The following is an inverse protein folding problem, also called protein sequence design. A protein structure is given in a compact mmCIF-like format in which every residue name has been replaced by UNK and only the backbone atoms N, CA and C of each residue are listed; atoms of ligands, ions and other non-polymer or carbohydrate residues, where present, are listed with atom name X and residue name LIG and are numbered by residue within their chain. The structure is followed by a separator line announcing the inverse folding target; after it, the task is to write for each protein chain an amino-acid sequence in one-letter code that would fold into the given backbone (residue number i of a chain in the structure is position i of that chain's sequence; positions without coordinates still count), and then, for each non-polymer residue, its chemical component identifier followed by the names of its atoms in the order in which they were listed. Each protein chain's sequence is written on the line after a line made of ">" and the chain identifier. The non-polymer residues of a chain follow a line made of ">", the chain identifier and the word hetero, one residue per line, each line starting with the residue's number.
data_IF_706909530345
#
_entry.id   IF_706909530345
#
_cell.length_a   1.000
_cell.length_b   1.000
_cell.length_c   1.000
_cell.angle_alpha   90.00
_cell.angle_beta   90.00
_cell.angle_gamma   90.00
#
_symmetry.space_group_name_H-M   'P 1'
#
loop_
_entity.id
_entity.type
_entity.pdbx_description
1 polymer ?
#
# COMPACT_ATOMS: atom_id res chain seq x y z
N UNK A 1 12.15 -13.25 -40.37
CA UNK A 1 11.42 -12.82 -39.32
C UNK A 1 12.42 -11.75 -38.48
N UNK A 2 12.52 -10.37 -38.56
CA UNK A 2 13.64 -9.86 -37.69
C UNK A 2 13.30 -10.23 -36.16
N UNK A 3 13.50 -10.39 -34.96
CA UNK A 3 14.18 -10.86 -33.77
C UNK A 3 14.84 -10.42 -33.83
N UNK A 4 15.40 -8.80 -33.71
CA UNK A 4 16.36 -8.35 -33.41
C UNK A 4 16.68 -8.38 -31.63
N UNK A 5 17.73 -8.71 -31.28
CA UNK A 5 18.39 -9.35 -29.73
C UNK A 5 18.39 -7.60 -29.46
N UNK A 6 17.16 -7.21 -28.73
CA UNK A 6 17.65 -5.45 -28.58
C UNK A 6 19.13 -5.77 -27.73
N UNK A 7 19.77 -4.99 -27.53
CA UNK A 7 20.73 -4.71 -26.56
C UNK A 7 20.65 -4.64 -25.03
N UNK A 8 21.32 -5.61 -24.01
CA UNK A 8 20.93 -5.59 -23.06
C UNK A 8 21.21 -4.64 -22.02
N UNK A 9 21.52 -3.28 -22.61
CA UNK A 9 22.32 -2.02 -22.20
C UNK A 9 20.67 -1.25 -22.63
N UNK A 10 20.18 -1.20 -23.39
CA UNK A 10 18.83 -0.22 -23.38
C UNK A 10 17.46 -0.82 -23.16
N UNK A 11 17.47 -2.17 -22.31
CA UNK A 11 16.95 -3.05 -21.52
C UNK A 11 16.80 -2.63 -20.13
N UNK A 12 18.32 -2.47 -19.86
CA UNK A 12 18.53 -1.76 -18.67
C UNK A 12 17.88 -0.38 -18.35
N UNK A 13 18.60 0.33 -19.14
CA UNK A 13 18.03 1.74 -19.20
C UNK A 13 16.56 1.31 -19.43
N UNK A 14 15.64 1.13 -20.06
CA UNK A 14 14.34 1.13 -20.03
C UNK A 14 13.56 0.79 -18.36
N UNK A 15 14.48 -0.81 -18.46
CA UNK A 15 13.85 -1.28 -16.47
C UNK A 15 13.58 -0.18 -15.61
N UNK A 16 14.95 0.79 -15.33
CA UNK A 16 15.04 1.32 -14.71
C UNK A 16 14.53 2.70 -14.57
N UNK A 17 13.70 2.91 -15.81
CA UNK A 17 12.98 4.20 -16.24
C UNK A 17 11.49 3.78 -15.57
N UNK A 18 11.04 2.72 -15.34
CA UNK A 18 9.59 2.38 -15.48
C UNK A 18 10.18 1.80 -13.55
N UNK A 19 11.04 1.94 -12.84
CA UNK A 19 11.14 1.70 -11.60
C UNK A 19 11.17 2.80 -11.27
N UNK A 20 11.83 4.55 -11.62
CA UNK A 20 12.11 5.61 -11.38
C UNK A 20 10.20 6.14 -11.29
N UNK A 21 9.51 5.93 -12.44
CA UNK A 21 8.88 6.34 -12.32
C UNK A 21 7.42 5.95 -11.50
N UNK A 22 7.32 4.51 -11.26
CA UNK A 22 6.46 3.84 -10.36
C UNK A 22 7.43 4.44 -8.77
N UNK A 23 8.44 4.56 -8.15
CA UNK A 23 8.78 5.43 -7.06
C UNK A 23 8.33 6.73 -7.24
N UNK A 24 8.38 7.35 -7.78
CA UNK A 24 7.18 8.66 -7.90
C UNK A 24 6.30 8.59 -8.18
N UNK A 25 5.38 7.84 -8.23
CA UNK A 25 3.93 7.81 -8.11
C UNK A 25 3.58 7.17 -6.82
N UNK A 26 4.35 6.61 -5.66
CA UNK A 26 4.32 5.84 -4.72
C UNK A 26 4.73 6.98 -3.49
N UNK A 27 5.82 7.79 -3.85
CA UNK A 27 5.80 9.46 -3.62
C UNK A 27 4.73 9.96 -3.18
N UNK A 28 4.33 10.64 -4.74
CA UNK A 28 2.98 10.89 -4.36
C UNK A 28 2.13 10.49 -3.85
N UNK A 29 1.88 9.36 -4.09
CA UNK A 29 0.47 8.49 -3.15
C UNK A 29 1.20 8.67 -1.68
N UNK A 30 1.98 8.17 -1.11
CA UNK A 30 2.28 8.22 0.29
C UNK A 30 2.19 9.61 1.14
N UNK A 31 2.24 10.63 0.26
CA UNK A 31 2.39 11.96 0.87
C UNK A 31 1.27 12.67 0.89
N UNK A 32 -0.11 12.29 -0.52
CA UNK A 32 -1.41 12.83 -0.07
C UNK A 32 -1.94 11.47 0.92
N UNK A 33 -1.30 10.54 1.38
CA UNK A 33 -1.76 9.62 2.17
C UNK A 33 -1.48 10.10 3.76
N UNK A 34 -0.29 10.73 4.06
CA UNK A 34 0.10 11.60 4.83
C UNK A 34 -0.58 12.47 5.43
N UNK A 35 -0.67 13.95 4.50
CA UNK A 35 -1.85 15.15 4.38
C UNK A 35 -3.08 14.70 4.65
N UNK A 36 -3.51 13.13 4.33
CA UNK A 36 -5.23 12.85 4.97
C UNK A 36 -5.11 11.80 6.12
N UNK A 37 -4.39 11.54 6.55
CA UNK A 37 -4.16 10.68 7.97
C UNK A 37 -4.94 10.96 9.04
N UNK A 38 -5.78 10.35 9.16
CA UNK A 38 -6.77 10.92 10.40
C UNK A 38 -7.95 12.02 9.91
N UNK A 39 -8.08 12.07 8.73
CA UNK A 39 -9.41 12.15 8.50
C UNK A 39 -10.20 11.52 7.49
N UNK A 40 -11.71 11.40 7.02
CA UNK A 40 -12.49 10.28 7.04
C UNK A 40 -12.00 10.15 5.20
N UNK A 41 -11.06 11.16 4.82
CA UNK A 41 -10.33 10.82 3.38
C UNK A 41 -9.24 10.16 3.21
N UNK A 42 -8.54 9.54 5.06
CA UNK A 42 -7.60 8.67 5.16
C UNK A 42 -7.77 7.12 4.04
N UNK A 43 -9.03 6.48 4.43
CA UNK A 43 -8.74 4.73 3.86
C UNK A 43 -8.26 5.20 2.20
N UNK A 44 -9.38 5.92 1.47
CA UNK A 44 -9.60 5.79 0.09
C UNK A 44 -7.50 6.35 -0.24
N UNK A 45 -6.99 7.22 0.26
CA UNK A 45 -5.86 7.85 -0.02
C UNK A 45 -4.52 6.67 0.67
N UNK A 46 -4.34 6.18 1.51
CA UNK A 46 -4.23 5.14 1.98
C UNK A 46 -4.30 3.95 1.34
N UNK A 47 -5.51 3.83 0.71
CA UNK A 47 -5.71 2.61 -0.38
C UNK A 47 -4.69 2.96 -1.74
N UNK A 48 -4.59 3.88 -2.14
CA UNK A 48 -4.21 4.49 -3.31
C UNK A 48 -2.43 4.21 -3.23
N UNK A 49 -1.90 4.67 -1.81
CA UNK A 49 -0.35 4.64 -1.58
C UNK A 49 0.05 2.74 -1.35
N UNK A 50 -1.49 1.64 -1.28
CA UNK A 50 -0.91 0.88 -0.94
C UNK A 50 -0.94 0.05 -2.58
N UNK A 51 -1.05 0.90 -3.32
CA UNK A 51 -1.70 0.08 -4.94
C UNK A 51 0.01 0.65 -5.74
N UNK A 52 0.14 1.78 -4.99
CA UNK A 52 1.49 2.18 -5.61
C UNK A 52 2.89 1.53 -5.46
N UNK A 53 2.45 1.30 -3.93
CA UNK A 53 3.87 0.32 -3.35
C UNK A 53 3.85 -0.54 -3.90
N UNK A 54 2.71 -1.57 -3.92
CA UNK A 54 2.57 -3.19 -4.86
C UNK A 54 3.38 -2.85 -6.38
N UNK A 55 3.10 -2.06 -6.47
CA UNK A 55 3.52 -1.46 -8.17
C UNK A 55 5.02 -0.79 -8.29
N UNK A 56 5.31 -0.27 -6.90
CA UNK A 56 6.86 0.02 -7.16
C UNK A 56 7.61 -1.32 -6.65
N UNK A 57 6.90 -1.95 -5.96
CA UNK A 57 7.38 -3.41 -5.81
C UNK A 57 7.89 -4.43 -6.54
N UNK A 58 6.79 -4.53 -7.74
CA UNK A 58 7.30 -5.57 -8.91
C UNK A 58 7.75 -5.06 -9.99
N UNK A 59 7.71 -3.61 -10.26
CA UNK A 59 8.95 -3.05 -10.91
C UNK A 59 10.26 -2.97 -10.40
N UNK A 60 10.37 -3.24 -9.25
CA UNK A 60 12.14 -3.25 -8.80
C UNK A 60 12.15 -4.77 -8.67
N UNK A 61 10.98 -5.85 -8.37
CA UNK A 61 11.32 -6.94 -8.19
C UNK A 61 11.86 -7.54 -9.53
N UNK A 62 10.66 -7.08 -10.85
CA UNK A 62 11.55 -7.28 -12.11
C UNK A 62 13.15 -6.78 -12.71
N UNK A 63 13.37 -5.85 -11.99
CA UNK A 63 14.92 -5.13 -12.08
C UNK A 63 15.82 -5.70 -11.30
N UNK A 64 15.56 -6.47 -10.53
CA UNK A 64 16.71 -7.32 -9.25
C UNK A 64 17.87 -8.08 -10.49
N UNK A 65 17.25 -9.10 -11.58
CA UNK A 65 18.12 -9.55 -12.32
C UNK A 65 19.14 -8.43 -12.78
N UNK A 66 18.25 -7.42 -12.95
CA UNK A 66 19.13 -6.09 -14.11
C UNK A 66 20.09 -4.93 -13.55
N UNK A 67 19.44 -5.15 -12.27
CA UNK A 67 20.31 -3.54 -11.48
C UNK A 67 20.32 -3.80 -9.33
N UNK A 68 21.52 -3.40 -9.35
CA UNK A 68 22.52 -3.52 -8.50
C UNK A 68 21.34 -3.14 -7.60
N UNK A 69 21.93 -3.41 -6.07
CA UNK A 69 21.57 -2.83 -4.49
C UNK A 69 20.02 -1.91 -4.41
N UNK A 70 20.50 -1.03 -5.38
CA UNK A 70 19.31 0.03 -5.03
C UNK A 70 17.87 -0.22 -5.34
N UNK A 71 17.24 -1.16 -6.59
CA UNK A 71 16.35 -1.35 -6.85
C UNK A 71 15.85 -2.80 -5.43
N UNK A 72 16.61 -3.54 -4.91
CA UNK A 72 16.60 -4.61 -3.55
C UNK A 72 15.98 -3.29 -2.63
N UNK A 73 16.90 -2.34 -2.32
CA UNK A 73 16.57 -1.75 -1.36
C UNK A 73 14.82 -0.21 -1.42
N UNK A 74 14.47 -0.56 -3.04
CA UNK A 74 13.22 -0.21 -3.20
C UNK A 74 12.58 -0.92 -3.31
N UNK A 75 12.43 -2.31 -3.69
CA UNK A 75 11.30 -3.68 -3.21
C UNK A 75 10.74 -3.47 -1.84
N UNK A 76 11.99 -4.13 -1.12
CA UNK A 76 11.92 -3.76 0.66
C UNK A 76 11.17 -3.49 1.44
N UNK A 77 11.06 -1.94 0.62
CA UNK A 77 10.55 -0.31 1.09
C UNK A 77 9.03 -0.53 0.84
N UNK A 78 9.06 -0.61 0.09
CA UNK A 78 7.63 -1.02 -0.87
C UNK A 78 6.72 -2.04 -0.49
N UNK A 79 7.30 -2.98 0.03
CA UNK A 79 6.71 -4.29 0.69
C UNK A 79 6.42 -3.79 2.07
N UNK A 80 6.81 -2.99 2.73
CA UNK A 80 6.62 -2.94 4.12
C UNK A 80 5.59 -2.19 4.36
N UNK A 81 5.69 -1.08 3.30
CA UNK A 81 4.15 -0.15 2.66
C UNK A 81 3.34 -0.77 3.02
N UNK A 82 3.27 -1.63 1.75
CA UNK A 82 2.64 -2.75 0.93
C UNK A 82 2.15 -3.18 2.29
N UNK A 83 2.64 -4.07 3.57
CA UNK A 83 2.06 -4.69 4.48
C UNK A 83 1.55 -4.02 5.49
N UNK A 84 1.99 -3.07 5.71
CA UNK A 84 0.87 -2.00 6.76
C UNK A 84 -0.56 -1.40 6.13
N UNK A 85 0.04 -1.09 5.01
CA UNK A 85 -1.12 -0.46 4.08
C UNK A 85 -1.97 -0.97 3.92
N UNK A 86 -1.78 -3.09 3.83
CA UNK A 86 -2.35 -4.34 3.69
C UNK A 86 -3.52 -4.39 4.83
N UNK A 87 -2.93 -4.12 5.84
CA UNK A 87 -3.48 -4.36 7.10
C UNK A 87 -4.77 -3.03 7.54
N UNK A 88 -4.37 -1.64 7.17
CA UNK A 88 -5.75 -1.08 7.06
C UNK A 88 -6.59 -1.35 6.18
N UNK A 89 -6.19 -1.57 5.12
CA UNK A 89 -7.23 -2.00 4.27
C UNK A 89 -8.05 -3.40 4.04
N UNK A 90 -7.89 -4.29 4.83
CA UNK A 90 -8.66 -5.50 4.94
C UNK A 90 -9.36 -5.31 6.30
N UNK A 91 -8.90 -4.67 7.38
CA UNK A 91 -9.33 -4.41 8.46
C UNK A 91 -10.57 -3.21 8.07
N UNK A 92 -10.92 -2.33 7.22
CA UNK A 92 -11.79 -1.36 6.68
C UNK A 92 -12.70 -2.42 6.19
N UNK A 93 -12.59 -3.38 5.25
CA UNK A 93 -12.86 -4.33 4.58
C UNK A 93 -14.17 -4.65 5.35
N UNK A 94 -12.74 -5.50 6.17
CA UNK A 94 -13.85 -6.60 7.11
C UNK A 94 -14.92 -5.38 7.78
N UNK A 95 -14.77 -4.59 8.30
CA UNK A 95 -15.55 -3.65 9.27
C UNK A 95 -16.98 -3.36 8.72
N UNK A 96 -16.84 -2.99 7.28
CA UNK A 96 -17.83 -2.90 6.32
C UNK A 96 -18.69 -4.16 5.97
N UNK A 97 -18.27 -5.54 6.33
CA UNK A 97 -18.70 -6.49 5.80
C UNK A 97 -19.58 -6.79 7.05
N UNK A 98 -18.93 -6.61 8.48
CA UNK A 98 -19.50 -6.93 9.73
C UNK A 98 -20.74 -6.14 10.02
N UNK A 99 -20.74 -4.82 9.48
CA UNK A 99 -21.62 -3.72 9.41
C UNK A 99 -22.94 -4.19 8.68
N UNK A 100 -22.48 -4.97 7.69
CA UNK A 100 -23.58 -5.49 6.91
C UNK A 100 -24.16 -6.74 7.58
N UNK A 101 -23.64 -7.70 7.96
CA UNK A 101 -24.06 -9.14 8.76
C UNK A 101 -24.67 -8.66 10.20
N UNK A 102 -23.96 -7.49 10.90
CA UNK A 102 -24.47 -7.15 11.63
C UNK A 102 -26.30 -6.63 11.87
N UNK A 103 -26.48 -5.75 10.75
CA UNK A 103 -28.13 -5.55 9.95
C UNK A 103 -28.79 -6.48 10.14
N UNK A 104 -28.31 -7.08 8.98
CA UNK A 104 -28.98 -8.78 8.54
C UNK A 104 -29.57 -9.62 9.95
N UNK A 105 -28.27 -9.60 10.89
CA UNK A 105 -28.76 -10.37 11.48
C UNK A 105 -29.82 -9.80 12.47
N UNK A 106 -29.31 -8.46 12.98
CA UNK A 106 -31.06 -7.80 13.15
C UNK A 106 -32.38 -7.90 12.64
N UNK A 107 -31.97 -7.84 11.38
CA UNK A 107 -33.31 -7.57 10.59
C UNK A 107 -33.75 -9.34 10.65
N UNK A 108 -33.03 -10.06 11.10
CA UNK A 108 -33.87 -11.83 10.97
C UNK A 108 -33.97 -11.97 12.68
N UNK A 109 -34.00 -11.00 13.57
CA UNK A 109 -34.48 -11.37 14.77
C UNK A 109 -33.32 -12.30 15.68
N UNK A 110 -32.14 -11.70 15.32
CA UNK A 110 -30.63 -12.71 15.68
C UNK A 110 -29.58 -11.86 16.03
N UNK A 111 -29.06 -12.34 17.18
CA UNK A 111 -27.94 -11.26 18.15
C UNK A 111 -27.09 -10.69 17.24
N UNK A 112 -26.95 -9.40 17.22
CA UNK A 112 -26.08 -8.66 16.66
C UNK A 112 -24.91 -8.23 17.25
N UNK A 113 -24.81 -8.46 18.62
CA UNK A 113 -24.16 -7.88 19.72
C UNK A 113 -22.38 -8.55 18.89
N UNK A 114 -22.55 -9.61 18.69
CA UNK A 114 -20.84 -10.19 18.51
C UNK A 114 -20.28 -9.46 16.82
N UNK A 115 -21.41 -8.84 16.24
CA UNK A 115 -20.67 -8.30 14.78
C UNK A 115 -20.23 -6.72 14.82
N UNK A 116 -21.46 -6.14 15.88
CA UNK A 116 -21.04 -5.06 16.85
C UNK A 116 -19.04 -5.01 17.06
N UNK A 117 -19.11 -6.01 18.29
CA UNK A 117 -17.99 -5.92 18.89
C UNK A 117 -16.60 -6.48 17.77
N UNK A 118 -16.89 -7.99 16.79
CA UNK A 118 -15.76 -7.28 15.95
C UNK A 118 -15.57 -6.30 14.90
N UNK A 119 -16.45 -5.24 14.76
CA UNK A 119 -16.70 -4.40 13.65
C UNK A 119 -15.39 -3.27 14.31
N UNK A 120 -16.24 -3.14 15.53
CA UNK A 120 -14.71 -2.13 16.67
C UNK A 120 -13.77 -2.28 17.15
N UNK A 121 -13.37 -3.69 16.98
CA UNK A 121 -12.29 -4.42 16.96
C UNK A 121 -11.17 -4.27 15.43
N UNK A 122 -12.22 -4.34 14.37
CA UNK A 122 -11.46 -4.08 12.89
C UNK A 122 -10.82 -2.74 12.56
N UNK A 123 -12.05 -1.60 13.61
CA UNK A 123 -11.70 -0.03 13.74
C UNK A 123 -10.29 0.32 13.95
N UNK A 124 -10.14 -0.55 15.05
CA UNK A 124 -9.08 -0.41 16.41
C UNK A 124 -7.81 -0.93 15.52
N UNK A 125 -8.05 -1.82 14.97
CA UNK A 125 -7.09 -2.71 13.60
C UNK A 125 -6.63 -1.18 12.74
N UNK A 126 -7.33 -1.12 12.11
CA UNK A 126 -7.29 0.15 10.99
C UNK A 126 -6.81 1.17 11.85
N UNK A 127 -6.62 1.94 12.83
CA UNK A 127 -6.12 2.99 13.52
C UNK A 127 -4.48 2.52 13.97
N UNK A 128 -4.40 1.29 14.09
CA UNK A 128 -2.60 0.72 14.40
C UNK A 128 -2.07 0.48 13.30
N UNK A 129 -2.76 -0.29 12.44
CA UNK A 129 -2.14 0.02 11.15
C UNK A 129 -1.86 1.55 10.18
N UNK A 130 -2.62 2.65 10.68
CA UNK A 130 -2.74 3.84 10.37
C UNK A 130 -1.34 4.44 10.81
N UNK A 131 -1.18 4.21 12.23
CA UNK A 131 -0.12 4.32 13.26
C UNK A 131 0.59 3.78 12.78
N UNK A 132 1.13 2.64 12.31
CA UNK A 132 2.23 1.95 11.92
C UNK A 132 2.80 2.54 10.31
N UNK A 133 1.81 3.09 9.55
CA UNK A 133 2.26 3.61 8.67
C UNK A 133 2.73 4.93 8.75
N UNK A 134 2.33 6.08 9.72
CA UNK A 134 2.77 6.85 10.28
C UNK A 134 4.51 7.04 10.73
N UNK A 135 4.66 6.08 11.74
CA UNK A 135 5.68 5.58 12.18
C UNK A 135 6.88 4.94 10.91
N UNK A 136 6.73 3.83 9.77
CA UNK A 136 7.45 3.99 8.47
C UNK A 136 7.43 4.93 7.88
N UNK A 137 6.77 5.94 7.56
CA UNK A 137 6.81 6.74 6.75
C UNK A 137 8.13 7.74 7.34
N UNK A 138 8.24 8.08 8.54
CA UNK A 138 9.26 8.72 9.59
C UNK A 138 10.72 8.13 9.26
N UNK A 139 10.98 6.92 8.52
CA UNK A 139 12.00 6.08 8.30
C UNK A 139 12.21 5.63 6.67
N UNK A 140 11.23 6.56 6.11
CA UNK A 140 11.68 6.53 4.33
C UNK A 140 12.36 7.65 3.61
N UNK A 141 13.03 7.04 3.12
CA UNK A 141 13.76 8.09 2.07
C UNK A 141 12.53 9.18 1.68
N UNK A 142 12.74 10.95 1.34
CA UNK A 142 12.26 11.57 0.85
C UNK A 142 11.88 11.44 -0.77
N UNK A 143 12.70 10.61 -1.47
CA UNK A 143 12.49 10.33 -2.79
C UNK A 143 11.33 8.97 -3.34
N UNK A 144 10.85 8.65 -1.66
CA UNK A 144 9.60 7.76 -1.63
C UNK A 144 8.62 8.24 -0.56
N UNK A 145 8.51 9.55 -0.11
CA UNK A 145 8.05 9.82 0.99
C UNK A 145 7.55 9.63 2.18
N UNK A 146 9.00 9.90 2.25
CA UNK A 146 8.97 10.63 3.96
C UNK A 146 9.20 11.70 3.60
N UNK A 147 9.16 12.57 5.20
CA UNK A 147 9.79 13.83 5.26
C UNK A 147 11.17 14.20 4.41
N UNK A 148 10.96 15.63 4.39
CA UNK A 148 12.16 16.30 3.70
C UNK A 148 13.11 15.83 3.91
#
# INVERSE_FOLDING_TARGET
>A
LQHGLEPKATKKKKVSKIVRKDAKRMRKAVRAAAEKSGSPEAPPALHAARKAAKRTRYAADAAKPNGKSKARKISRRAERLQDVLGEHHDSIVTAEQLRRLGVEAYLRGENAFTYGLLHARQLQRAAEAEDGFRHLRKRLPAKLGGPA
#
